data_IF_994778510321
#
_entry.id   IF_994778510321
#
_cell.length_a   1.000
_cell.length_b   1.000
_cell.length_c   1.000
_cell.angle_alpha   90.00
_cell.angle_beta   90.00
_cell.angle_gamma   90.00
#
_symmetry.space_group_name_H-M   'P 1'
#
loop_
_entity.id
_entity.type
_entity.pdbx_description
1 polymer ?
#
# COMPACT_ATOMS: atom_id res chain seq x y z
N UNK A 1 -53.22 45.77 -20.64
CA UNK A 1 -53.37 44.12 -20.94
C UNK A 1 -52.32 43.69 -20.06
N UNK A 2 -52.26 42.70 -19.60
CA UNK A 2 -51.85 41.57 -18.62
C UNK A 2 -52.19 40.68 -18.58
N UNK A 3 -52.51 39.64 -18.68
CA UNK A 3 -53.88 38.58 -18.33
C UNK A 3 -52.03 37.49 -17.70
N UNK A 4 -52.38 36.82 -16.35
CA UNK A 4 -52.72 35.29 -16.47
C UNK A 4 -51.36 34.43 -15.59
N UNK A 5 -52.08 33.54 -14.59
CA UNK A 5 -52.93 32.88 -14.20
C UNK A 5 -52.79 32.07 -12.90
N UNK A 6 -53.65 32.14 -12.49
CA UNK A 6 -53.75 30.85 -10.99
C UNK A 6 -52.57 30.06 -10.44
N UNK A 7 -52.53 30.11 -8.81
CA UNK A 7 -53.89 30.06 -7.93
C UNK A 7 -54.08 28.31 -7.98
N UNK A 8 -53.93 28.18 -6.90
CA UNK A 8 -53.85 26.79 -6.60
C UNK A 8 -53.61 26.19 -4.83
N UNK A 9 -54.37 26.61 -3.65
CA UNK A 9 -54.03 25.61 -2.56
C UNK A 9 -54.18 24.84 -1.60
N UNK A 10 -53.70 24.03 -0.85
CA UNK A 10 -53.67 22.66 0.26
C UNK A 10 -54.38 21.14 -0.84
N UNK A 11 -53.89 20.42 -0.65
CA UNK A 11 -54.41 19.66 0.92
C UNK A 11 -53.55 18.30 1.19
N UNK A 12 -53.16 18.09 2.48
CA UNK A 12 -52.88 16.59 2.93
C UNK A 12 -53.13 15.56 2.58
N UNK A 13 -52.74 14.68 2.37
CA UNK A 13 -53.45 12.93 2.85
C UNK A 13 -51.84 12.16 2.70
N UNK A 14 -52.19 11.32 4.22
CA UNK A 14 -51.17 10.22 4.62
C UNK A 14 -50.91 9.20 4.06
N UNK A 15 -49.49 8.28 4.08
CA UNK A 15 -49.85 7.25 3.62
C UNK A 15 -49.85 6.35 2.94
N UNK A 16 -48.60 5.79 2.69
CA UNK A 16 -48.09 4.36 1.70
C UNK A 16 -46.82 3.74 1.81
N UNK A 17 -46.57 2.97 2.30
CA UNK A 17 -45.08 2.63 3.02
C UNK A 17 -45.13 1.60 1.73
N UNK A 18 -43.95 1.60 1.35
CA UNK A 18 -43.64 0.49 -0.05
C UNK A 18 -43.06 -0.81 0.60
N UNK A 19 -43.86 -2.03 0.05
CA UNK A 19 -44.16 -3.05 0.42
C UNK A 19 -42.97 -3.68 -0.58
N UNK A 20 -41.65 -4.15 0.35
CA UNK A 20 -40.52 -4.93 -0.39
C UNK A 20 -40.88 -5.89 -0.69
N UNK A 21 -41.01 -6.80 -1.89
CA UNK A 21 -41.12 -7.53 -2.38
C UNK A 21 -40.16 -8.54 -2.34
N UNK A 22 -39.30 -9.24 -1.30
CA UNK A 22 -38.14 -9.59 -1.14
C UNK A 22 -38.81 -11.01 -1.85
N UNK A 23 -37.87 -11.38 -3.08
CA UNK A 23 -37.99 -13.06 -3.61
C UNK A 23 -36.59 -13.42 -3.67
N UNK A 24 -36.69 -14.60 -3.61
CA UNK A 24 -35.78 -15.58 -3.45
C UNK A 24 -34.83 -16.06 -4.34
N UNK A 25 -35.06 -15.43 -5.38
CA UNK A 25 -34.02 -15.73 -6.41
C UNK A 25 -32.64 -15.51 -6.55
N UNK A 26 -31.80 -14.63 -5.17
CA UNK A 26 -30.49 -14.01 -5.69
C UNK A 26 -29.60 -15.06 -4.53
N UNK A 27 -30.23 -16.00 -3.94
CA UNK A 27 -29.92 -17.14 -3.10
C UNK A 27 -29.65 -18.23 -3.39
N UNK A 28 -30.12 -18.77 -4.20
CA UNK A 28 -29.88 -19.99 -5.00
C UNK A 28 -28.70 -19.87 -5.91
N UNK A 29 -28.30 -18.47 -6.98
CA UNK A 29 -27.41 -18.47 -7.13
C UNK A 29 -25.93 -17.90 -6.54
N UNK A 30 -26.24 -17.73 -5.59
CA UNK A 30 -25.05 -17.48 -4.19
C UNK A 30 -24.47 -19.04 -3.80
N UNK A 31 -25.30 -19.80 -4.00
CA UNK A 31 -25.00 -20.89 -3.46
C UNK A 31 -24.43 -22.04 -4.54
N UNK A 32 -24.90 -21.89 -5.81
CA UNK A 32 -24.84 -22.64 -6.95
C UNK A 32 -23.20 -22.08 -7.48
N UNK A 33 -22.76 -21.33 -7.08
CA UNK A 33 -21.21 -20.36 -7.71
C UNK A 33 -20.71 -20.88 -6.54
N UNK A 34 -21.22 -21.07 -4.77
CA UNK A 34 -20.44 -21.51 -4.05
C UNK A 34 -20.02 -23.13 -4.09
N UNK A 35 -20.52 -23.72 -4.59
CA UNK A 35 -20.52 -24.96 -4.60
C UNK A 35 -19.49 -25.42 -5.88
N UNK A 36 -19.43 -24.40 -6.91
CA UNK A 36 -19.07 -25.06 -8.26
C UNK A 36 -17.33 -24.84 -7.71
N UNK A 37 -17.29 -23.47 -7.28
CA UNK A 37 -15.81 -22.86 -6.25
C UNK A 37 -15.23 -24.34 -5.52
N UNK A 38 -15.73 -25.00 -5.02
CA UNK A 38 -15.81 -25.93 -3.89
C UNK A 38 -15.05 -26.89 -4.59
N UNK A 39 -15.85 -27.64 -5.79
CA UNK A 39 -15.64 -28.69 -6.60
C UNK A 39 -14.76 -28.38 -7.23
N UNK A 40 -14.10 -27.51 -7.90
CA UNK A 40 -12.94 -27.35 -8.64
C UNK A 40 -11.45 -26.98 -7.67
N UNK A 41 -11.32 -27.10 -6.47
CA UNK A 41 -10.29 -27.02 -5.80
C UNK A 41 -9.32 -28.51 -5.87
N UNK A 42 -8.57 -28.52 -6.48
CA UNK A 42 -7.49 -29.40 -6.42
C UNK A 42 -6.78 -29.99 -4.88
N UNK A 43 -6.54 -31.19 -4.58
CA UNK A 43 -6.46 -31.30 -2.90
C UNK A 43 -5.00 -30.39 -2.57
N UNK A 44 -4.93 -29.34 -1.61
CA UNK A 44 -4.12 -28.74 -1.00
C UNK A 44 -2.95 -29.72 -0.84
N UNK A 45 -1.84 -29.90 -1.49
CA UNK A 45 -0.42 -30.58 -1.45
C UNK A 45 -0.24 -29.65 -0.19
N UNK A 46 0.28 -30.62 0.85
CA UNK A 46 1.29 -29.64 1.85
C UNK A 46 2.63 -29.65 1.32
N UNK A 47 3.31 -28.18 1.27
CA UNK A 47 4.41 -28.04 1.53
C UNK A 47 4.31 -27.00 0.10
N UNK A 48 4.29 -25.72 0.65
CA UNK A 48 4.67 -24.45 -0.49
C UNK A 48 4.46 -23.31 -0.42
N UNK A 49 5.06 -22.44 0.44
CA UNK A 49 5.10 -21.02 0.68
C UNK A 49 4.39 -20.46 -0.10
N UNK A 50 3.35 -20.01 0.02
CA UNK A 50 1.98 -18.49 -0.30
C UNK A 50 3.12 -17.23 0.23
N UNK A 51 2.95 -15.94 -1.06
CA UNK A 51 3.48 -15.12 -0.44
C UNK A 51 2.21 -14.10 0.41
N UNK A 52 2.76 -14.15 1.12
CA UNK A 52 1.37 -13.60 3.03
C UNK A 52 1.30 -12.02 2.35
N UNK A 53 0.35 -11.67 1.85
CA UNK A 53 0.13 -10.75 1.70
C UNK A 53 -1.71 -10.45 2.61
N UNK A 54 -1.46 -11.04 3.44
CA UNK A 54 -2.99 -11.22 3.88
C UNK A 54 -2.82 -10.74 5.78
N UNK A 55 -2.47 -8.63 5.77
CA UNK A 55 -2.26 -8.69 6.58
C UNK A 55 -3.52 -8.73 8.30
N UNK A 56 -3.58 -9.54 8.57
CA UNK A 56 -3.45 -9.67 10.31
C UNK A 56 -2.48 -9.38 11.16
N UNK A 57 -2.86 -8.35 12.42
CA UNK A 57 -1.84 -7.81 12.99
C UNK A 57 -1.60 -8.96 13.58
N UNK A 58 -0.46 -9.34 14.01
CA UNK A 58 0.26 -10.19 14.74
C UNK A 58 -0.56 -10.67 15.54
N UNK A 59 -1.00 -11.52 16.53
CA UNK A 59 -1.39 -11.53 18.47
C UNK A 59 -0.53 -11.71 19.07
N UNK A 60 1.25 -10.86 18.79
CA UNK A 60 2.17 -10.80 19.77
C UNK A 60 2.86 -10.16 18.77
N UNK A 61 3.37 -8.63 18.87
CA UNK A 61 4.32 -7.92 18.46
C UNK A 61 5.69 -8.07 19.37
N UNK A 62 6.63 -8.86 18.50
CA UNK A 62 8.15 -9.13 18.95
C UNK A 62 8.93 -7.97 18.45
N UNK A 63 9.91 -7.68 18.83
CA UNK A 63 11.75 -7.20 18.45
C UNK A 63 11.68 -7.31 16.96
N UNK A 64 11.76 -8.32 16.39
CA UNK A 64 11.84 -8.49 15.17
C UNK A 64 10.52 -7.94 13.98
N UNK A 65 9.30 -7.92 14.27
CA UNK A 65 8.17 -7.19 13.91
C UNK A 65 8.65 -5.70 13.92
N UNK A 66 9.09 -5.16 14.69
CA UNK A 66 9.64 -3.84 14.53
C UNK A 66 10.91 -3.22 13.49
N UNK A 67 11.84 -4.59 13.40
CA UNK A 67 13.20 -4.06 11.89
C UNK A 67 12.30 -4.50 10.92
N UNK A 68 11.65 -5.58 10.77
CA UNK A 68 10.75 -6.02 9.65
C UNK A 68 9.99 -4.52 9.11
N UNK A 69 9.08 -4.13 10.16
CA UNK A 69 8.64 -3.01 9.63
C UNK A 69 9.16 -1.73 9.08
N UNK A 70 10.09 -1.27 9.71
CA UNK A 70 11.19 -0.58 8.85
C UNK A 70 12.18 -0.72 8.17
N UNK A 71 12.21 -1.96 7.94
CA UNK A 71 13.21 -2.10 6.85
C UNK A 71 12.29 -2.32 5.53
N UNK A 72 11.14 -3.09 5.57
CA UNK A 72 9.84 -2.65 4.62
C UNK A 72 9.38 -1.25 3.75
N UNK A 73 9.29 0.10 5.14
CA UNK A 73 9.60 1.31 5.07
C UNK A 73 10.94 1.68 4.27
N UNK A 74 11.62 1.36 4.36
CA UNK A 74 13.14 1.85 4.18
C UNK A 74 12.68 1.10 2.62
N UNK A 75 12.45 0.44 2.36
CA UNK A 75 12.79 -0.41 0.62
C UNK A 75 11.73 0.28 -0.24
N UNK A 76 10.48 0.09 0.75
CA UNK A 76 9.62 0.75 -0.43
C UNK A 76 9.70 2.61 -0.57
N UNK A 77 10.48 2.85 0.30
CA UNK A 77 10.73 4.44 -0.42
C UNK A 77 11.96 4.42 -1.11
N UNK A 78 12.51 3.53 -1.47
CA UNK A 78 13.56 3.21 -2.18
C UNK A 78 13.23 2.55 -3.93
N UNK A 79 11.92 2.68 -3.78
CA UNK A 79 11.01 1.94 -4.59
C UNK A 79 11.28 0.97 -5.55
N UNK A 80 11.53 -0.18 -4.36
CA UNK A 80 11.25 -1.76 -4.00
C UNK A 80 10.06 -2.44 -4.03
N UNK A 81 9.01 -1.58 -3.88
CA UNK A 81 7.40 -2.10 -4.20
C UNK A 81 6.95 -0.85 -4.53
N UNK A 82 5.70 -1.32 -5.74
CA UNK A 82 5.06 -0.52 -5.98
C UNK A 82 3.89 -0.06 -4.55
N UNK A 83 3.52 1.18 -4.51
CA UNK A 83 2.59 1.39 -3.28
C UNK A 83 1.07 0.57 -3.61
N UNK A 84 0.55 0.20 -2.67
CA UNK A 84 -0.61 -0.79 -2.56
C UNK A 84 -2.10 -0.02 -3.32
N UNK A 85 -1.74 1.28 -3.03
CA UNK A 85 -2.82 2.15 -2.96
C UNK A 85 -3.32 2.56 -4.31
N UNK A 86 -2.07 2.87 -4.80
CA UNK A 86 -1.76 3.80 -6.11
C UNK A 86 -0.96 2.81 -7.79
N UNK A 87 -1.04 1.71 -6.89
CA UNK A 87 0.64 0.61 -7.94
C UNK A 87 1.46 1.07 -8.72
N UNK A 88 2.11 2.32 -8.07
CA UNK A 88 3.45 2.93 -8.17
C UNK A 88 4.41 3.18 -7.32
N UNK A 89 5.38 2.91 -7.97
CA UNK A 89 6.42 2.99 -6.98
C UNK A 89 6.82 4.30 -6.68
N UNK A 90 7.25 3.94 -4.99
CA UNK A 90 8.14 5.79 -4.16
C UNK A 90 8.97 5.51 -4.70
N UNK A 91 9.48 6.69 -4.92
CA UNK A 91 11.07 7.17 -4.96
C UNK A 91 11.48 8.24 -3.81
N UNK A 92 11.52 8.47 -2.73
CA UNK A 92 11.90 9.15 -2.11
C UNK A 92 13.22 9.36 -0.98
N UNK A 93 14.29 8.77 -1.44
CA UNK A 93 15.17 8.63 -0.66
C UNK A 93 15.67 9.46 0.72
N UNK A 94 15.49 10.65 0.61
CA UNK A 94 15.52 10.95 1.73
C UNK A 94 14.30 10.27 3.27
N UNK A 95 13.12 10.05 3.01
CA UNK A 95 12.70 9.17 3.61
C UNK A 95 12.76 7.39 3.74
N UNK A 96 13.60 7.01 3.03
CA UNK A 96 14.07 5.49 2.97
C UNK A 96 15.38 5.81 4.13
N UNK A 97 16.04 6.75 3.80
CA UNK A 97 17.22 7.54 5.09
C UNK A 97 17.05 7.42 6.04
N UNK A 98 15.90 8.20 6.78
CA UNK A 98 15.33 8.31 7.75
C UNK A 98 15.03 7.04 8.47
N UNK A 99 14.31 6.12 7.74
CA UNK A 99 13.46 4.86 8.04
C UNK A 99 15.02 4.08 8.68
N UNK A 100 16.26 3.88 7.61
CA UNK A 100 17.70 3.62 7.96
C UNK A 100 18.46 4.17 9.48
N UNK A 101 18.53 5.32 9.32
CA UNK A 101 18.82 6.24 10.61
C UNK A 101 17.78 5.39 11.45
N UNK A 102 16.59 5.80 12.00
CA UNK A 102 15.99 5.35 12.95
C UNK A 102 16.72 3.43 13.36
N UNK A 103 16.35 2.69 12.51
CA UNK A 103 17.22 1.38 12.92
C UNK A 103 18.38 1.36 13.33
N UNK A 104 19.09 2.50 12.67
CA UNK A 104 20.50 2.62 13.62
C UNK A 104 20.65 3.28 15.08
N UNK A 105 19.33 4.23 15.34
CA UNK A 105 18.93 4.67 16.45
C UNK A 105 18.41 3.60 17.68
N UNK A 106 17.54 1.98 17.16
CA UNK A 106 17.37 1.50 17.71
C UNK A 106 18.15 0.02 18.09
N UNK A 107 19.12 0.17 17.37
CA UNK A 107 20.37 -0.87 17.22
C UNK A 107 21.30 -0.13 18.42
N UNK A 108 21.97 1.22 18.79
CA UNK A 108 22.59 1.57 19.35
C UNK A 108 21.48 2.10 20.96
N UNK A 109 20.42 2.04 20.96
CA UNK A 109 19.84 2.50 22.33
C UNK A 109 19.28 0.45 22.80
N UNK A 110 19.19 -0.24 22.21
CA UNK A 110 18.90 -1.41 22.63
C UNK A 110 20.04 -2.41 22.79
N UNK A 111 21.79 -1.85 22.23
CA UNK A 111 22.96 -2.46 22.69
C UNK A 111 23.25 -2.89 24.23
N UNK A 112 23.47 -4.28 24.69
CA UNK A 112 23.31 -4.80 25.55
C UNK A 112 22.27 -5.68 26.19
N UNK A 113 20.92 -5.34 25.28
CA UNK A 113 20.18 -5.79 25.52
C UNK A 113 19.42 -6.63 24.28
N UNK A 114 20.29 -7.05 23.45
CA UNK A 114 19.61 -8.31 22.08
C UNK A 114 20.19 -9.29 22.60
N UNK A 115 19.67 -10.00 21.84
CA UNK A 115 20.15 -11.79 21.77
C UNK A 115 21.07 -11.68 20.72
N UNK A 116 21.95 -12.95 20.95
CA UNK A 116 23.00 -13.10 19.54
C UNK A 116 22.35 -13.31 18.44
N UNK A 117 20.76 -13.43 18.16
CA UNK A 117 20.07 -13.31 16.83
C UNK A 117 19.82 -12.24 16.68
N UNK A 118 18.94 -11.69 17.65
CA UNK A 118 18.78 -10.30 17.51
C UNK A 118 20.13 -9.38 16.66
N UNK A 119 20.35 -9.48 17.31
CA UNK A 119 22.17 -8.90 17.16
C UNK A 119 22.22 -8.69 15.52
N UNK A 120 22.96 -10.24 15.41
CA UNK A 120 23.11 -10.36 13.86
C UNK A 120 22.16 -10.33 13.05
N UNK A 121 20.60 -10.00 13.25
CA UNK A 121 19.60 -9.84 12.54
C UNK A 121 19.68 -8.03 12.10
N UNK A 122 19.45 -7.55 13.54
CA UNK A 122 19.57 -6.26 12.93
C UNK A 122 20.78 -5.39 12.26
N UNK A 123 21.98 -6.21 12.37
CA UNK A 123 22.94 -5.93 11.69
C UNK A 123 23.14 -6.00 10.53
N UNK A 124 22.68 -7.27 9.77
CA UNK A 124 22.20 -7.71 8.96
C UNK A 124 21.25 -6.91 7.83
N UNK A 125 20.47 -6.00 8.53
CA UNK A 125 19.33 -5.49 8.12
C UNK A 125 19.77 -4.00 7.96
N UNK A 126 20.49 -3.25 8.35
CA UNK A 126 21.56 -2.77 8.49
C UNK A 126 22.47 -1.97 7.37
N UNK A 127 23.54 -3.60 7.04
CA UNK A 127 24.13 -3.48 6.46
C UNK A 127 23.50 -3.49 4.75
N UNK A 128 22.44 -4.12 4.80
CA UNK A 128 21.95 -4.75 3.16
C UNK A 128 21.09 -3.68 2.51
N UNK A 129 20.30 -2.30 3.61
CA UNK A 129 19.51 -1.05 3.20
C UNK A 129 20.86 -0.06 3.21
N UNK A 130 21.74 -0.27 3.77
CA UNK A 130 23.10 0.86 3.69
C UNK A 130 23.65 0.49 2.49
N UNK A 131 24.00 -0.46 1.95
CA UNK A 131 24.43 -0.90 0.46
C UNK A 131 23.10 -0.35 -0.45
N UNK A 132 22.07 -0.80 -0.25
CA UNK A 132 21.12 -0.63 -1.40
C UNK A 132 20.85 1.10 -1.78
N UNK A 133 20.93 1.43 -0.07
CA UNK A 133 20.90 2.97 -0.24
C UNK A 133 21.65 3.84 -1.15
N UNK A 134 23.08 3.45 -1.05
CA UNK A 134 24.11 3.77 -1.86
C UNK A 134 23.65 3.46 -3.44
N UNK A 135 23.88 2.28 -3.72
CA UNK A 135 23.58 2.24 -5.23
C UNK A 135 22.35 2.87 -5.87
N UNK A 136 21.45 2.89 -4.96
CA UNK A 136 19.99 3.43 -5.54
C UNK A 136 20.37 5.21 -5.74
N UNK A 137 21.20 5.40 -4.65
CA UNK A 137 21.70 7.15 -4.93
C UNK A 137 22.39 7.39 -6.28
N UNK A 138 23.24 6.42 -6.02
CA UNK A 138 24.57 6.48 -7.53
C UNK A 138 23.50 6.82 -8.64
N UNK A 139 22.62 6.03 -8.77
CA UNK A 139 21.56 5.69 -9.96
C UNK A 139 21.10 7.14 -10.25
N UNK A 140 20.05 7.44 -9.05
CA UNK A 140 19.62 8.76 -9.25
C UNK A 140 20.49 10.01 -9.45
N UNK A 141 21.32 9.78 -8.76
CA UNK A 141 22.51 11.31 -9.05
C UNK A 141 22.93 11.13 -10.49
N UNK A 142 23.07 9.72 -10.99
CA UNK A 142 23.21 9.64 -12.91
C UNK A 142 22.01 10.24 -13.44
N UNK A 143 20.66 9.33 -13.24
CA UNK A 143 19.44 10.10 -13.70
C UNK A 143 19.27 11.43 -13.90
N UNK A 144 19.58 12.20 -12.78
CA UNK A 144 19.28 13.66 -12.55
C UNK A 144 20.61 14.29 -13.28
N UNK A 145 21.97 14.09 -13.54
CA UNK A 145 23.11 14.69 -14.39
C UNK A 145 22.47 14.19 -15.54
N UNK A 146 21.60 13.63 -16.23
CA UNK A 146 21.13 12.82 -17.09
C UNK A 146 19.64 13.55 -18.09
N UNK A 147 19.54 13.99 -17.19
CA UNK A 147 18.03 14.92 -16.53
C UNK A 147 16.48 13.99 -17.41
N UNK A 148 16.98 12.57 -16.80
CA UNK A 148 15.78 11.90 -16.79
C UNK A 148 14.86 11.91 -15.29
N UNK A 149 15.30 12.42 -14.26
CA UNK A 149 14.65 12.61 -13.30
C UNK A 149 14.76 13.91 -12.82
N UNK A 150 13.68 14.89 -12.28
CA UNK A 150 14.10 16.23 -11.99
C UNK A 150 13.72 15.98 -10.29
N UNK A 151 14.67 17.43 -9.33
CA UNK A 151 14.82 17.55 -8.14
C UNK A 151 13.39 16.77 -7.52
N UNK A 152 12.76 17.42 -7.93
CA UNK A 152 11.05 17.84 -8.10
C UNK A 152 10.37 16.25 -7.64
N UNK A 153 10.94 15.40 -8.65
CA UNK A 153 9.81 13.81 -8.43
C UNK A 153 10.71 13.66 -7.27
N UNK A 154 11.66 13.41 -6.49
CA UNK A 154 12.35 12.77 -4.89
C UNK A 154 11.68 14.03 -4.28
N UNK A 155 11.48 15.37 -4.25
CA UNK A 155 10.76 15.71 -2.89
C UNK A 155 9.59 15.51 -2.29
N UNK A 156 8.76 14.81 -2.84
CA UNK A 156 7.59 14.69 -2.69
C UNK A 156 7.05 13.17 -2.38
N UNK A 157 7.70 12.20 -2.48
CA UNK A 157 7.25 10.87 -2.47
C UNK A 157 6.36 10.44 -3.78
N UNK A 158 6.18 11.13 -4.92
CA UNK A 158 5.08 11.87 -5.94
C UNK A 158 5.56 10.67 -6.41
N UNK A 159 4.85 9.44 -7.16
CA UNK A 159 4.69 8.42 -8.31
C UNK A 159 5.71 9.00 -9.60
N UNK A 160 6.27 8.04 -9.79
CA UNK A 160 7.42 7.80 -10.88
C UNK A 160 6.85 7.80 -11.83
N UNK A 161 6.58 8.67 -12.68
CA UNK A 161 5.34 8.63 -14.24
C UNK A 161 5.29 9.32 -14.92
N UNK A 162 5.28 10.68 -14.75
CA UNK A 162 4.95 11.70 -15.45
C UNK A 162 6.34 11.93 -16.16
N UNK A 163 6.26 11.45 -17.28
CA UNK A 163 6.22 12.06 -18.94
C UNK A 163 6.17 13.12 -19.31
N UNK A 164 6.59 14.40 -18.89
CA UNK A 164 6.01 15.65 -19.92
C UNK A 164 6.02 15.37 -20.85
N UNK A 165 4.68 15.73 -21.21
CA UNK A 165 4.50 15.74 -23.28
C UNK A 165 5.02 16.80 -23.66
N UNK A 166 6.57 16.90 -24.11
CA UNK A 166 6.79 18.20 -24.91
C UNK A 166 5.81 18.99 -25.35
N UNK A 167 6.36 20.15 -25.68
CA UNK A 167 5.68 21.24 -26.28
C UNK A 167 5.09 20.92 -27.39
N UNK A 168 4.10 19.93 -27.69
CA UNK A 168 3.71 19.81 -29.31
C UNK A 168 4.05 21.08 -30.64
N UNK A 169 4.57 19.93 -31.88
CA UNK A 169 4.30 20.47 -33.10
C UNK A 169 3.20 20.09 -33.41
#
# INVERSE_FOLDING_TARGET
>A
MSPNDKGGRLTMSDDQTPKIIVDDDWKSQARAEKERLKASEPPRAAGGQEPEAAAGVPEKVGFDHLLEMLATQALMYLGAYPDPQTGRAILAPDLAKLHIDLLGVVEEKTRGNLTPEEKRKIDGILHELRMQFVEISKAIAKAVDEGKISPADLQGGGPIGRVSPGPGF
#
